data_IF_741391141074
#
_entry.id   IF_741391141074
#
_cell.length_a   1.000
_cell.length_b   1.000
_cell.length_c   1.000
_cell.angle_alpha   90.00
_cell.angle_beta   90.00
_cell.angle_gamma   90.00
#
_symmetry.space_group_name_H-M   'P 1'
#
loop_
_entity.id
_entity.type
_entity.pdbx_description
1 polymer ?
#
# COMPACT_ATOMS: atom_id res chain seq x y z
N UNK A 1 1.33 12.40 -33.42
CA UNK A 1 -0.12 12.08 -32.50
C UNK A 1 0.30 12.17 -31.23
N UNK A 2 -0.15 13.23 -30.04
CA UNK A 2 0.43 12.51 -28.57
C UNK A 2 0.00 11.53 -27.87
N UNK A 3 0.81 10.38 -27.63
CA UNK A 3 0.05 8.77 -26.64
C UNK A 3 -0.36 9.66 -25.15
N UNK A 4 -1.46 10.42 -25.38
CA UNK A 4 -2.15 10.32 -23.94
C UNK A 4 -2.01 9.48 -22.46
N UNK A 5 -0.99 8.72 -22.08
CA UNK A 5 -0.64 8.00 -21.58
C UNK A 5 -2.18 7.54 -20.31
N UNK A 6 -3.32 6.82 -20.50
CA UNK A 6 -4.04 6.82 -19.58
C UNK A 6 -3.58 6.35 -18.29
N UNK A 7 -3.01 6.78 -17.55
CA UNK A 7 -2.82 5.97 -15.98
C UNK A 7 -3.87 5.69 -15.27
N UNK A 8 -3.93 4.15 -15.29
CA UNK A 8 -4.82 3.43 -14.79
C UNK A 8 -4.40 3.21 -13.19
N UNK A 9 -5.26 4.03 -12.83
CA UNK A 9 -4.96 4.43 -11.66
C UNK A 9 -5.31 3.17 -10.54
N UNK A 10 -5.65 2.11 -10.96
CA UNK A 10 -5.99 0.84 -10.52
C UNK A 10 -4.74 0.02 -10.76
N UNK A 11 -3.73 -0.02 -11.48
CA UNK A 11 -2.33 -0.54 -11.81
C UNK A 11 -0.98 0.17 -10.75
N UNK A 12 -1.66 1.00 -9.88
CA UNK A 12 -0.54 2.12 -9.10
C UNK A 12 -0.77 0.69 -7.75
N UNK A 13 0.45 0.68 -7.47
CA UNK A 13 0.83 -0.18 -6.44
C UNK A 13 0.16 0.23 -4.90
N UNK A 14 0.50 1.51 -5.01
CA UNK A 14 -0.39 2.57 -3.34
C UNK A 14 -2.29 1.72 -3.20
N UNK A 15 -2.54 1.78 -4.70
CA UNK A 15 -4.15 1.61 -4.53
C UNK A 15 -4.32 -0.13 -4.81
N UNK A 16 -3.46 -0.87 -5.01
CA UNK A 16 -3.81 -2.17 -5.00
C UNK A 16 -3.14 -2.42 -3.13
N UNK A 17 -2.52 -1.82 -2.33
CA UNK A 17 -2.11 -1.90 -1.34
C UNK A 17 -3.32 -1.65 -0.49
N UNK A 18 -3.99 -0.88 -0.95
CA UNK A 18 -4.83 -0.32 -0.12
C UNK A 18 -6.35 -1.42 0.01
N UNK A 19 -6.29 -1.86 -1.60
CA UNK A 19 -7.35 -2.77 -1.73
C UNK A 19 -7.17 -3.99 -0.81
N UNK A 20 -5.85 -4.84 -0.99
CA UNK A 20 -5.66 -5.92 0.01
C UNK A 20 -5.33 -5.37 1.12
N UNK A 21 -5.35 -3.77 2.04
CA UNK A 21 -5.54 -4.14 2.89
C UNK A 21 -7.21 -4.02 3.62
N UNK A 22 -7.52 -2.98 2.80
CA UNK A 22 -9.26 -3.44 3.14
C UNK A 22 -9.96 -5.19 2.93
N UNK A 23 -9.46 -5.92 2.39
CA UNK A 23 -9.79 -6.93 1.84
C UNK A 23 -9.37 -7.92 2.93
N UNK A 24 -8.31 -7.54 3.74
CA UNK A 24 -7.93 -8.34 4.94
C UNK A 24 -8.58 -7.49 6.47
N UNK A 25 -9.25 -7.05 6.37
CA UNK A 25 -10.09 -6.17 7.15
C UNK A 25 -8.80 -5.54 8.06
N UNK A 26 -7.89 -4.69 7.41
CA UNK A 26 -6.86 -4.35 8.73
C UNK A 26 -6.99 -2.98 8.29
N UNK A 27 -6.85 -2.18 9.75
CA UNK A 27 -7.17 -0.55 9.71
C UNK A 27 -5.69 -0.15 9.05
N UNK A 28 -5.27 1.14 8.87
CA UNK A 28 -4.33 1.96 8.59
C UNK A 28 -3.01 1.79 9.86
N UNK A 29 -3.84 2.27 10.68
CA UNK A 29 -3.80 2.10 12.39
C UNK A 29 -2.57 0.87 12.59
N UNK A 30 -3.48 -0.59 12.59
CA UNK A 30 -2.98 -1.74 12.82
C UNK A 30 -1.83 -2.54 11.72
N UNK A 31 -1.77 -1.93 10.39
CA UNK A 31 -1.12 -2.01 9.23
C UNK A 31 0.78 -1.29 10.02
N UNK A 32 0.59 0.33 9.99
CA UNK A 32 1.44 0.94 10.56
C UNK A 32 2.50 0.05 11.85
N UNK A 33 1.38 -0.30 12.70
CA UNK A 33 1.93 -1.31 14.30
C UNK A 33 2.78 -2.22 13.68
N UNK A 34 2.12 -3.12 12.41
CA UNK A 34 2.47 -4.62 12.03
C UNK A 34 3.51 -4.40 10.97
N UNK A 35 3.70 -3.30 10.19
CA UNK A 35 4.68 -2.60 9.66
C UNK A 35 6.43 -2.31 10.33
N UNK A 36 5.32 -1.71 11.41
CA UNK A 36 6.78 -1.03 12.61
C UNK A 36 7.09 0.93 11.65
N UNK A 37 5.99 1.53 10.77
CA UNK A 37 6.16 2.48 10.51
C UNK A 37 4.86 3.47 10.74
N UNK A 38 4.63 4.96 10.51
CA UNK A 38 3.62 5.74 11.46
C UNK A 38 2.42 5.23 10.18
N UNK A 39 1.26 6.17 10.71
CA UNK A 39 -0.08 5.77 10.27
C UNK A 39 0.15 6.96 8.95
N UNK A 40 0.91 7.47 9.03
CA UNK A 40 0.87 8.76 7.88
C UNK A 40 1.93 8.29 6.52
N UNK A 41 2.23 7.12 6.81
CA UNK A 41 3.56 6.37 5.71
C UNK A 41 2.60 5.37 4.94
N UNK A 42 1.99 4.94 5.25
CA UNK A 42 0.30 4.14 5.65
C UNK A 42 -0.68 5.36 4.41
N UNK A 43 -0.92 5.85 5.04
CA UNK A 43 -1.37 7.07 4.08
C UNK A 43 -1.19 7.55 2.96
N UNK A 44 0.23 7.83 2.56
CA UNK A 44 0.87 8.25 1.98
C UNK A 44 1.21 6.65 0.68
N UNK A 45 1.33 5.93 1.49
CA UNK A 45 1.93 5.15 0.44
C UNK A 45 0.57 4.79 -0.73
N UNK A 46 -0.51 4.55 0.18
CA UNK A 46 -2.41 3.74 -0.20
C UNK A 46 -1.99 4.63 -1.22
N UNK A 47 -2.19 6.26 -1.16
CA UNK A 47 -2.13 7.67 -2.11
C UNK A 47 -1.48 8.09 -3.14
N UNK A 48 -0.13 6.38 -3.31
CA UNK A 48 1.01 6.56 -4.29
C UNK A 48 1.62 7.89 -4.01
N UNK A 49 1.74 8.61 -2.89
CA UNK A 49 2.83 9.68 -2.39
C UNK A 49 4.29 9.16 -2.85
N UNK A 50 5.25 9.41 -2.27
CA UNK A 50 6.86 9.32 -2.40
C UNK A 50 7.17 9.04 -1.05
N UNK A 51 7.78 7.59 -0.64
CA UNK A 51 8.05 7.92 0.20
C UNK A 51 9.76 6.74 0.17
N UNK A 52 10.44 6.73 1.21
CA UNK A 52 11.79 5.79 1.20
C UNK A 52 11.09 4.29 1.02
N UNK A 53 11.86 3.59 0.04
CA UNK A 53 12.02 2.21 -0.45
C UNK A 53 11.59 1.20 0.61
N UNK A 54 12.24 1.35 1.81
CA UNK A 54 12.54 0.66 3.17
C UNK A 54 11.00 0.65 3.57
N UNK A 55 10.23 2.11 3.61
CA UNK A 55 9.30 1.82 4.50
C UNK A 55 7.86 1.52 3.12
N UNK A 56 7.97 1.37 2.19
CA UNK A 56 7.18 0.57 0.79
C UNK A 56 7.18 -0.83 1.09
N UNK A 57 8.56 -1.52 1.43
CA UNK A 57 8.82 -2.98 1.23
C UNK A 57 8.48 -3.35 2.78
N UNK A 58 8.20 -2.53 3.92
CA UNK A 58 7.83 -3.11 5.10
C UNK A 58 6.26 -3.31 5.48
N UNK A 59 5.38 -2.41 4.56
CA UNK A 59 4.50 -2.17 4.65
C UNK A 59 3.96 -3.28 3.41
N UNK A 60 4.50 -3.54 2.41
CA UNK A 60 4.52 -4.52 1.68
C UNK A 60 4.34 -6.07 2.11
N UNK A 61 5.30 -6.43 2.93
CA UNK A 61 5.69 -7.50 3.65
C UNK A 61 4.53 -8.01 4.53
N UNK A 62 3.76 -7.20 5.30
CA UNK A 62 3.01 -7.33 5.84
C UNK A 62 1.56 -7.71 5.17
N UNK A 63 1.35 -6.97 4.21
CA UNK A 63 0.36 -6.87 3.54
C UNK A 63 -0.20 -8.49 2.83
N UNK A 64 1.52 -8.80 2.42
CA UNK A 64 1.49 -9.70 1.85
C UNK A 64 1.66 -11.38 2.51
N UNK A 65 2.25 -10.98 3.91
CA UNK A 65 2.42 -12.43 4.60
C UNK A 65 0.55 -12.49 5.55
N UNK A 66 -0.26 -11.09 5.62
CA UNK A 66 -1.36 -11.60 5.73
C UNK A 66 -2.21 -12.37 4.63
N UNK A 67 -2.08 -11.76 3.37
CA UNK A 67 -2.77 -12.58 2.49
C UNK A 67 -2.44 -14.13 2.23
N UNK A 68 -1.41 -14.80 2.55
CA UNK A 68 -1.01 -16.03 2.40
C UNK A 68 -1.80 -16.99 3.66
N UNK A 69 -2.41 -16.69 4.62
CA UNK A 69 -2.39 -17.04 6.08
C UNK A 69 -4.07 -17.55 5.05
N UNK A 70 -4.86 -17.39 4.48
CA UNK A 70 -6.07 -17.38 3.97
C UNK A 70 -6.03 -18.39 3.02
#
# INVERSE_FOLDING_TARGET
MSAVLTINRDSLLGTQARKLRIAEHISQRELAGMAGVTVEFVGLFEHNFPLPLDYKLRILRVLWAEKIKR
#
